data_IF_915425045610
#
_entry.id   IF_915425045610
#
_cell.length_a   1.000
_cell.length_b   1.000
_cell.length_c   1.000
_cell.angle_alpha   90.00
_cell.angle_beta   90.00
_cell.angle_gamma   90.00
#
_symmetry.space_group_name_H-M   'P 1'
#
loop_
_entity.id
_entity.type
_entity.pdbx_description
1 polymer ?
#
# COMPACT_ATOMS: atom_id res chain seq x y z
N UNK A 1 9.61 25.19 -36.68
CA UNK A 1 7.86 24.26 -37.06
C UNK A 1 8.88 22.88 -36.82
N UNK A 2 8.88 22.10 -35.61
CA UNK A 2 9.24 20.83 -35.25
C UNK A 2 7.92 19.86 -36.25
N UNK A 3 7.99 19.67 -36.99
CA UNK A 3 7.06 18.42 -37.40
C UNK A 3 6.86 17.63 -36.21
N UNK A 4 5.54 17.54 -35.50
CA UNK A 4 5.18 16.39 -34.67
C UNK A 4 5.17 15.29 -35.58
N UNK A 5 6.17 14.38 -34.70
CA UNK A 5 6.40 12.74 -35.90
C UNK A 5 4.99 12.17 -35.29
N UNK A 6 3.95 11.56 -35.97
CA UNK A 6 2.83 10.90 -35.98
C UNK A 6 3.13 9.78 -35.63
N UNK A 7 3.30 9.63 -34.25
CA UNK A 7 3.45 8.51 -33.60
C UNK A 7 2.50 7.68 -32.85
N UNK A 8 1.59 6.62 -33.10
CA UNK A 8 0.88 5.58 -33.24
C UNK A 8 1.16 4.67 -31.88
N UNK A 9 0.04 4.05 -31.31
CA UNK A 9 0.75 3.28 -30.36
C UNK A 9 0.69 2.22 -31.26
N UNK A 10 2.06 1.17 -30.45
CA UNK A 10 2.87 0.38 -30.85
C UNK A 10 4.30 0.85 -31.69
N UNK A 11 4.21 2.14 -31.98
CA UNK A 11 6.09 2.44 -32.32
C UNK A 11 6.42 2.09 -30.80
N UNK A 12 7.84 1.93 -31.49
CA UNK A 12 9.12 1.93 -30.99
C UNK A 12 10.01 3.09 -30.85
N UNK A 13 10.71 3.55 -29.78
CA UNK A 13 11.68 4.67 -29.86
C UNK A 13 12.90 4.46 -28.62
N UNK A 14 14.00 4.50 -29.14
CA UNK A 14 15.37 5.05 -28.23
C UNK A 14 15.05 6.24 -27.31
N UNK A 15 14.60 5.85 -26.33
CA UNK A 15 14.81 7.10 -25.34
C UNK A 15 15.34 7.52 -23.92
N UNK A 16 16.17 8.86 -23.42
CA UNK A 16 16.93 8.22 -22.92
C UNK A 16 15.46 8.35 -21.21
N UNK A 17 16.32 8.17 -20.11
CA UNK A 17 15.26 7.37 -19.07
C UNK A 17 15.61 9.00 -17.93
N UNK A 18 14.75 9.99 -17.99
CA UNK A 18 14.41 10.93 -16.64
C UNK A 18 14.28 9.96 -15.45
N UNK A 19 13.91 11.16 -14.18
CA UNK A 19 13.37 10.53 -12.69
C UNK A 19 12.53 9.37 -12.61
N UNK A 20 12.05 9.05 -11.88
CA UNK A 20 11.18 8.05 -11.54
C UNK A 20 10.10 8.79 -10.80
N UNK A 21 8.75 8.89 -11.40
CA UNK A 21 7.50 9.24 -10.87
C UNK A 21 6.61 8.04 -10.22
N UNK A 22 5.72 9.20 -9.56
CA UNK A 22 4.70 8.34 -8.90
C UNK A 22 3.91 7.41 -9.82
N UNK A 23 4.07 6.15 -9.33
CA UNK A 23 3.15 4.90 -9.93
C UNK A 23 4.19 4.30 -10.51
N UNK A 24 5.41 4.12 -10.30
CA UNK A 24 6.55 3.51 -10.92
C UNK A 24 7.20 3.69 -12.19
N UNK A 25 6.79 4.65 -12.80
CA UNK A 25 7.23 4.61 -14.16
C UNK A 25 8.14 5.56 -14.44
N UNK A 26 9.21 5.65 -15.25
CA UNK A 26 10.28 6.43 -15.18
C UNK A 26 9.80 7.51 -16.63
N UNK A 27 10.36 9.32 -16.22
CA UNK A 27 9.95 9.71 -17.24
C UNK A 27 11.17 10.32 -18.47
N UNK A 28 10.38 9.85 -19.84
CA UNK A 28 11.19 10.67 -20.56
C UNK A 28 10.33 11.15 -21.57
N UNK A 29 10.79 11.61 -22.48
CA UNK A 29 10.46 13.07 -23.60
C UNK A 29 10.64 12.23 -24.45
N UNK A 30 9.80 12.26 -25.69
CA UNK A 30 9.59 12.38 -27.12
C UNK A 30 8.99 13.96 -27.75
N UNK A 31 9.87 14.13 -28.66
CA UNK A 31 8.96 15.35 -29.08
C UNK A 31 8.26 16.44 -28.10
N UNK A 32 9.32 16.64 -27.32
CA UNK A 32 9.15 17.43 -25.99
C UNK A 32 7.56 16.62 -25.02
N UNK A 33 7.17 15.69 -25.80
CA UNK A 33 5.86 15.21 -25.03
C UNK A 33 6.44 14.37 -23.87
N UNK A 34 5.41 14.04 -22.40
CA UNK A 34 6.08 13.65 -21.21
C UNK A 34 5.79 12.45 -21.87
N UNK A 35 6.42 10.85 -21.46
CA UNK A 35 5.95 9.50 -22.03
C UNK A 35 6.43 8.95 -20.53
N UNK A 36 5.50 7.93 -20.10
CA UNK A 36 5.84 7.31 -18.69
C UNK A 36 6.22 5.79 -19.16
N UNK A 37 6.94 5.72 -18.94
CA UNK A 37 7.83 4.36 -19.12
C UNK A 37 8.00 3.14 -17.78
N UNK A 38 7.40 1.92 -18.39
CA UNK A 38 7.33 1.52 -17.33
C UNK A 38 8.54 0.08 -17.56
N UNK A 39 9.18 -0.51 -16.33
CA UNK A 39 10.41 -0.88 -16.55
C UNK A 39 11.72 -0.49 -16.76
N UNK A 40 11.86 0.59 -16.89
CA UNK A 40 12.92 1.26 -17.01
C UNK A 40 13.31 1.64 -15.82
N UNK A 41 14.65 1.96 -16.16
CA UNK A 41 15.60 2.81 -14.52
C UNK A 41 15.97 4.47 -14.89
N UNK A 42 16.51 5.10 -13.80
CA UNK A 42 16.58 6.23 -13.96
C UNK A 42 17.69 6.25 -14.92
N UNK A 43 18.39 7.06 -15.83
CA UNK A 43 19.35 7.25 -16.40
C UNK A 43 19.93 6.06 -17.62
N UNK A 44 19.11 5.15 -17.83
CA UNK A 44 19.15 4.32 -18.82
C UNK A 44 18.49 4.95 -20.25
N UNK A 45 18.99 4.29 -21.44
CA UNK A 45 18.72 4.10 -22.54
C UNK A 45 18.03 3.15 -22.84
N UNK A 46 16.80 3.24 -23.12
CA UNK A 46 15.78 2.13 -23.58
C UNK A 46 14.86 2.03 -25.03
N UNK A 47 14.61 0.97 -25.53
CA UNK A 47 13.38 0.83 -26.71
C UNK A 47 12.38 1.06 -26.00
N UNK A 48 11.94 2.07 -26.42
CA UNK A 48 10.08 1.41 -25.35
C UNK A 48 9.06 1.68 -26.81
N UNK A 49 8.14 0.78 -26.39
CA UNK A 49 7.46 0.98 -26.89
C UNK A 49 6.15 1.26 -26.84
N UNK A 50 5.28 2.56 -27.47
CA UNK A 50 4.15 3.09 -27.01
C UNK A 50 3.07 2.35 -26.45
N UNK A 51 2.30 2.16 -25.53
CA UNK A 51 1.16 1.69 -24.73
C UNK A 51 -0.41 2.29 -24.77
N UNK A 52 -0.34 3.18 -24.81
CA UNK A 52 -1.08 4.08 -24.44
C UNK A 52 -0.98 5.59 -25.17
N UNK A 53 -1.33 6.78 -25.88
CA UNK A 53 -1.40 7.59 -26.67
C UNK A 53 -3.03 8.80 -26.37
N UNK A 54 -3.51 7.82 -25.48
CA UNK A 54 -5.01 8.79 -25.74
C UNK A 54 -4.47 9.93 -25.02
N UNK A 55 -4.00 10.19 -24.51
CA UNK A 55 -3.97 11.77 -23.76
C UNK A 55 -2.96 12.79 -24.52
N UNK A 56 -3.43 14.08 -24.94
CA UNK A 56 -2.85 15.14 -25.39
C UNK A 56 -1.45 15.22 -24.49
N UNK A 57 -1.42 15.59 -23.01
CA UNK A 57 -0.40 16.05 -22.39
C UNK A 57 0.72 14.93 -21.74
N UNK A 58 0.62 13.72 -22.05
CA UNK A 58 1.20 12.72 -21.55
C UNK A 58 1.06 11.12 -22.24
N UNK A 59 1.85 10.26 -22.59
CA UNK A 59 1.85 9.06 -22.97
C UNK A 59 2.14 8.28 -22.15
N UNK A 60 1.82 6.97 -22.21
CA UNK A 60 2.57 5.26 -21.86
C UNK A 60 3.54 4.26 -22.44
N UNK A 61 4.63 3.77 -21.93
CA UNK A 61 4.90 3.25 -22.99
C UNK A 61 5.80 1.79 -22.03
N UNK A 62 6.00 0.65 -22.49
CA UNK A 62 6.34 -0.30 -21.93
C UNK A 62 8.33 -0.40 -22.24
N UNK A 63 9.20 -0.47 -21.40
CA UNK A 63 10.48 -0.68 -22.48
C UNK A 63 10.34 -2.38 -22.43
N UNK A 64 11.40 -2.76 -24.10
CA UNK A 64 10.77 -3.58 -24.59
C UNK A 64 12.57 -4.23 -24.61
N UNK A 65 13.64 -3.19 -24.79
CA UNK A 65 14.82 -3.68 -25.23
C UNK A 65 15.83 -2.03 -24.30
N UNK A 66 16.64 -2.97 -23.41
CA UNK A 66 17.76 -1.72 -22.68
C UNK A 66 18.91 -1.49 -23.20
N UNK A 67 19.05 -0.70 -23.97
CA UNK A 67 20.49 -0.24 -24.64
C UNK A 67 21.67 0.26 -23.83
N UNK A 68 21.54 0.82 -22.59
CA UNK A 68 22.50 1.32 -21.53
C UNK A 68 22.01 1.04 -20.41
N UNK A 69 22.00 0.05 -19.36
CA UNK A 69 21.22 -0.41 -18.26
C UNK A 69 22.29 0.38 -17.06
N UNK A 70 21.41 0.53 -16.34
CA UNK A 70 21.77 1.22 -15.06
C UNK A 70 22.27 0.04 -13.98
N UNK A 71 23.47 0.22 -13.26
CA UNK A 71 23.88 -1.21 -12.49
C UNK A 71 23.34 -1.52 -11.47
N UNK A 72 22.10 -0.74 -10.82
CA UNK A 72 21.34 -1.67 -10.30
C UNK A 72 20.17 -2.43 -11.04
N UNK A 73 20.24 -2.49 -12.04
CA UNK A 73 18.98 -3.34 -13.01
C UNK A 73 19.56 -4.85 -12.51
N UNK A 74 18.46 -5.56 -12.52
CA UNK A 74 18.94 -7.34 -11.96
C UNK A 74 17.86 -7.43 -13.03
N UNK A 75 18.19 -9.09 -13.25
CA UNK A 75 17.26 -10.22 -14.11
C UNK A 75 15.99 -10.51 -12.98
N UNK A 76 14.63 -10.01 -13.33
CA UNK A 76 13.48 -10.50 -12.81
C UNK A 76 13.41 -11.65 -12.44
N UNK A 77 13.21 -11.75 -10.87
CA UNK A 77 13.02 -13.46 -10.57
C UNK A 77 11.39 -13.75 -11.05
N UNK A 78 10.86 -13.40 -11.80
CA UNK A 78 9.09 -13.79 -12.27
C UNK A 78 9.50 -13.77 -13.92
N UNK A 79 9.36 -14.69 -14.37
CA UNK A 79 9.72 -15.25 -15.78
C UNK A 79 8.31 -14.42 -16.59
N UNK A 80 7.01 -13.65 -15.60
CA UNK A 80 5.89 -12.63 -16.45
C UNK A 80 5.99 -11.12 -15.52
N UNK A 81 6.92 -10.87 -15.38
CA UNK A 81 7.15 -9.57 -14.42
C UNK A 81 6.76 -8.53 -15.71
N UNK A 82 7.50 -8.82 -17.05
CA UNK A 82 7.34 -7.98 -18.18
C UNK A 82 5.34 -7.73 -18.37
N UNK A 83 4.82 -8.88 -18.46
CA UNK A 83 3.20 -8.84 -18.29
C UNK A 83 2.59 -8.52 -17.10
N UNK A 84 2.83 -9.31 -15.77
CA UNK A 84 2.01 -9.28 -15.02
C UNK A 84 2.03 -7.69 -14.44
N UNK A 85 0.69 -7.55 -13.97
CA UNK A 85 0.38 -6.13 -13.02
C UNK A 85 0.49 -6.22 -11.75
N UNK A 86 0.93 -7.28 -11.63
CA UNK A 86 1.00 -7.29 -9.80
C UNK A 86 2.68 -7.01 -9.33
N UNK A 87 4.02 -6.17 -9.90
CA UNK A 87 4.80 -5.99 -9.42
C UNK A 87 5.53 -4.89 -10.75
N UNK A 88 6.34 -3.92 -10.24
CA UNK A 88 6.62 -3.05 -10.94
C UNK A 88 8.08 -2.52 -10.98
N UNK A 89 8.73 -3.35 -10.07
CA UNK A 89 10.18 -3.47 -9.57
C UNK A 89 11.00 -4.50 -9.57
N UNK A 90 10.82 -5.61 -10.15
CA UNK A 90 11.20 -6.69 -10.19
C UNK A 90 12.55 -7.17 -11.12
N UNK A 91 12.78 -5.94 -11.61
CA UNK A 91 13.97 -5.58 -12.81
C UNK A 91 14.64 -4.30 -12.09
N UNK A 92 14.99 -4.18 -10.52
CA UNK A 92 15.81 -3.27 -9.87
C UNK A 92 16.24 -3.96 -8.59
N UNK A 93 17.63 -4.13 -8.27
CA UNK A 93 17.94 -4.68 -7.05
C UNK A 93 17.03 -3.63 -5.84
N UNK A 94 16.90 -4.42 -4.61
CA UNK A 94 15.88 -4.39 -3.15
C UNK A 94 16.32 -2.97 -2.57
N UNK A 95 17.59 -3.10 -2.27
CA UNK A 95 17.95 -1.28 -2.00
C UNK A 95 17.60 -0.27 -2.93
N UNK A 96 17.86 -0.64 -4.03
CA UNK A 96 17.41 0.69 -5.14
C UNK A 96 16.14 0.89 -5.09
N UNK A 97 15.13 -0.05 -5.01
CA UNK A 97 13.67 0.05 -4.74
C UNK A 97 13.47 0.97 -3.72
N UNK A 98 13.96 0.45 -2.78
CA UNK A 98 13.70 2.01 -1.80
C UNK A 98 14.49 3.19 -1.90
N UNK A 99 15.25 3.65 -2.12
CA UNK A 99 15.83 5.03 -2.81
C UNK A 99 15.04 5.39 -3.86
N UNK A 100 14.40 3.96 -4.92
CA UNK A 100 13.62 4.95 -5.95
C UNK A 100 12.34 5.76 -5.48
N UNK A 101 11.27 4.63 -4.14
CA UNK A 101 10.31 5.14 -3.48
C UNK A 101 10.95 6.38 -2.81
N UNK A 102 11.86 6.44 -2.20
CA UNK A 102 12.61 7.78 -1.15
C UNK A 102 12.18 8.72 -1.90
N UNK A 103 12.71 8.80 -3.56
CA UNK A 103 12.50 10.09 -4.44
C UNK A 103 11.22 9.99 -4.74
N UNK A 104 10.74 9.28 -4.96
CA UNK A 104 9.16 9.44 -4.98
C UNK A 104 7.99 9.86 -3.79
N UNK A 105 8.76 9.92 -2.92
CA UNK A 105 8.25 10.29 -1.53
C UNK A 105 8.62 11.91 -1.12
N UNK A 106 9.54 12.20 -1.15
CA UNK A 106 10.35 13.46 -1.37
C UNK A 106 9.16 14.62 -2.18
N UNK A 107 9.73 13.82 -3.48
CA UNK A 107 8.64 14.70 -4.49
C UNK A 107 7.27 14.76 -4.41
N UNK A 108 6.57 14.37 -3.92
CA UNK A 108 5.36 14.05 -3.38
C UNK A 108 4.85 15.29 -2.30
N UNK A 109 5.80 15.08 -1.33
CA UNK A 109 6.26 15.91 0.15
C UNK A 109 6.38 17.10 -0.56
N UNK A 110 6.82 17.60 -1.38
CA UNK A 110 7.95 18.92 -1.53
C UNK A 110 6.88 19.43 -2.28
N UNK A 111 6.08 18.74 -4.01
CA UNK A 111 5.56 19.77 -4.57
C UNK A 111 3.95 19.93 -4.01
N UNK A 112 3.46 19.02 -3.36
CA UNK A 112 1.76 18.88 -3.04
C UNK A 112 1.77 19.71 -1.58
N UNK A 113 2.88 19.53 -1.07
CA UNK A 113 2.77 19.98 0.81
C UNK A 113 3.90 20.89 1.09
N UNK A 114 4.38 21.39 0.20
CA UNK A 114 6.11 22.20 0.93
C UNK A 114 6.68 21.81 1.41
N UNK A 115 7.37 20.43 1.83
CA UNK A 115 7.92 19.48 2.56
C UNK A 115 8.98 19.64 2.16
N UNK A 116 9.72 19.54 2.73
CA UNK A 116 11.49 18.90 2.54
C UNK A 116 11.75 18.20 3.20
N UNK A 117 11.79 16.53 2.71
CA UNK A 117 11.78 15.34 3.25
C UNK A 117 13.20 14.74 3.32
N UNK A 118 14.42 14.59 4.24
CA UNK A 118 15.55 13.68 3.81
C UNK A 118 15.14 12.75 4.30
N UNK A 119 14.07 11.77 4.36
CA UNK A 119 14.47 11.05 5.44
C UNK A 119 14.24 9.53 4.46
N UNK A 120 14.77 8.34 4.70
CA UNK A 120 14.67 7.05 4.00
C UNK A 120 13.59 6.54 4.18
N UNK A 121 13.28 5.31 2.94
CA UNK A 121 12.23 4.21 3.03
C UNK A 121 13.12 2.93 3.69
N UNK A 122 12.42 2.81 4.97
CA UNK A 122 13.05 1.86 5.77
C UNK A 122 12.79 0.21 5.29
N UNK A 123 13.37 -0.97 5.62
CA UNK A 123 13.02 -1.93 4.92
C UNK A 123 12.37 -2.52 6.51
N UNK A 124 11.75 -3.57 5.92
CA UNK A 124 10.37 -4.03 7.16
C UNK A 124 11.17 -5.62 7.11
N UNK A 125 11.43 -6.14 8.50
CA UNK A 125 11.70 -7.55 8.32
C UNK A 125 10.57 -8.55 7.84
N UNK A 126 11.15 -9.61 7.22
CA UNK A 126 9.96 -10.85 6.97
C UNK A 126 10.51 -11.15 5.41
N UNK A 127 11.18 -9.83 4.46
CA UNK A 127 11.28 -10.32 3.12
C UNK A 127 12.83 -10.06 2.76
N UNK A 128 13.55 -10.50 3.19
CA UNK A 128 15.28 -9.33 2.69
C UNK A 128 15.56 -9.48 1.01
N UNK A 129 14.59 -10.56 0.33
CA UNK A 129 14.89 -10.41 -0.87
C UNK A 129 14.09 -9.85 -2.05
N UNK A 130 12.89 -9.16 -1.12
CA UNK A 130 11.54 -8.87 -1.69
C UNK A 130 11.15 -9.87 -2.01
N UNK A 131 10.44 -10.99 -1.75
CA UNK A 131 9.92 -12.23 -2.47
C UNK A 131 9.16 -13.15 -0.72
N UNK A 132 8.04 -13.62 -1.57
CA UNK A 132 7.45 -14.58 -0.37
C UNK A 132 6.54 -13.94 0.91
N UNK A 133 6.36 -12.54 0.46
CA UNK A 133 6.01 -11.26 2.01
C UNK A 133 4.80 -11.63 1.37
N UNK A 134 4.37 -11.36 0.73
CA UNK A 134 2.57 -10.76 0.41
C UNK A 134 1.45 -12.29 0.68
N UNK A 135 0.56 -11.67 2.15
CA UNK A 135 -0.06 -12.81 2.91
C UNK A 135 -1.68 -12.80 2.25
N UNK A 136 -1.62 -11.80 1.33
CA UNK A 136 -2.96 -11.96 0.91
C UNK A 136 -2.83 -11.72 -1.00
N UNK A 137 -3.44 -12.92 -1.19
CA UNK A 137 -3.41 -12.20 -2.89
C UNK A 137 -5.00 -12.88 -3.48
N UNK A 138 -5.45 -12.46 -4.26
CA UNK A 138 -6.62 -12.49 -5.46
C UNK A 138 -6.49 -12.63 -6.68
N UNK A 139 -6.58 -14.36 -7.13
CA UNK A 139 -6.21 -14.97 -8.15
C UNK A 139 -7.46 -15.13 -8.92
N UNK A 140 -7.26 -15.36 -10.25
CA UNK A 140 -8.56 -15.65 -11.04
C UNK A 140 -8.03 -16.98 -11.56
N UNK A 141 -9.01 -17.83 -11.97
CA UNK A 141 -9.00 -19.51 -12.62
C UNK A 141 -8.75 -19.14 -13.76
N UNK A 142 -7.40 -19.46 -14.62
CA UNK A 142 -7.43 -19.84 -16.34
C UNK A 142 -6.50 -20.76 -16.68
N UNK A 143 -7.78 -21.77 -17.69
CA UNK A 143 -7.16 -23.39 -17.64
C UNK A 143 -7.03 -23.92 -16.48
N UNK A 144 -7.87 -23.58 -15.86
CA UNK A 144 -7.51 -24.61 -13.69
C UNK A 144 -6.45 -24.20 -12.85
N UNK A 145 -5.99 -22.94 -13.56
CA UNK A 145 -4.71 -22.42 -12.51
C UNK A 145 -4.64 -21.45 -12.17
N UNK A 146 -3.71 -20.73 -11.50
CA UNK A 146 -3.87 -19.67 -10.59
C UNK A 146 -3.39 -18.55 -11.56
N UNK A 147 -4.23 -17.23 -12.01
CA UNK A 147 -3.87 -16.22 -12.94
C UNK A 147 -3.49 -14.86 -12.35
N UNK A 148 -3.34 -14.06 -12.94
CA UNK A 148 -3.18 -12.69 -12.32
C UNK A 148 -3.84 -11.52 -13.42
N UNK A 149 -4.08 -10.20 -13.59
CA UNK A 149 -4.10 -9.30 -14.54
C UNK A 149 -2.96 -9.15 -14.79
N UNK A 150 -2.65 -8.91 -16.67
CA UNK A 150 -1.52 -8.07 -17.11
C UNK A 150 -2.06 -6.57 -16.53
N UNK A 151 -0.70 -5.64 -16.84
CA UNK A 151 -0.43 -4.88 -16.35
C UNK A 151 -1.38 -3.77 -17.67
N UNK A 152 -2.74 -2.84 -16.57
CA UNK A 152 -3.65 -1.89 -17.32
C UNK A 152 -4.68 -2.74 -18.29
N UNK A 153 -4.65 -4.06 -17.77
CA UNK A 153 -5.44 -4.94 -19.05
C UNK A 153 -6.42 -6.28 -17.70
N UNK A 154 -7.85 -6.11 -18.94
CA UNK A 154 -8.54 -7.05 -18.24
C UNK A 154 -7.92 -8.22 -18.37
N UNK A 155 -7.27 -9.02 -19.49
CA UNK A 155 -6.11 -9.88 -19.67
C UNK A 155 -5.59 -10.48 -18.37
N UNK A 156 -5.38 -11.86 -18.54
CA UNK A 156 -4.99 -12.61 -17.44
C UNK A 156 -3.54 -13.23 -17.86
N UNK A 157 -2.89 -13.48 -17.31
CA UNK A 157 -1.69 -13.90 -17.34
C UNK A 157 -1.06 -14.96 -16.32
N UNK A 158 -0.75 -16.46 -16.74
CA UNK A 158 -0.81 -17.63 -15.91
C UNK A 158 -0.05 -17.40 -14.46
N UNK A 159 -0.10 -17.34 -13.65
CA UNK A 159 1.36 -17.77 -12.54
C UNK A 159 2.37 -18.65 -13.07
N UNK A 160 3.19 -18.65 -12.84
CA UNK A 160 4.96 -19.30 -13.21
C UNK A 160 4.53 -20.59 -12.36
N UNK A 161 5.19 -21.72 -12.68
CA UNK A 161 4.95 -22.94 -11.68
C UNK A 161 6.00 -22.55 -10.72
N UNK A 162 5.22 -23.20 -9.27
CA UNK A 162 5.99 -22.89 -8.28
C UNK A 162 5.21 -21.91 -7.76
N UNK A 163 4.29 -20.93 -8.19
CA UNK A 163 3.38 -19.82 -7.71
C UNK A 163 3.89 -18.43 -7.87
N UNK A 164 3.47 -17.90 -7.39
CA UNK A 164 3.38 -16.07 -7.38
C UNK A 164 4.87 -16.14 -6.38
N UNK A 165 5.86 -15.64 -7.10
CA UNK A 165 7.23 -15.01 -6.26
C UNK A 165 6.79 -14.41 -5.01
N UNK A 166 6.52 -13.13 -5.36
CA UNK A 166 6.27 -12.26 -3.89
C UNK A 166 5.00 -12.83 -3.08
N UNK A 167 4.41 -14.07 -3.72
CA UNK A 167 2.97 -14.64 -2.74
C UNK A 167 3.88 -15.67 -1.40
N UNK A 168 2.95 -15.15 -0.31
CA UNK A 168 3.48 -16.12 0.88
C UNK A 168 3.66 -17.85 0.46
N UNK A 169 4.60 -18.41 0.78
CA UNK A 169 4.50 -19.78 0.35
C UNK A 169 3.41 -20.37 0.79
N UNK A 170 3.04 -20.27 2.05
CA UNK A 170 2.15 -21.04 2.54
C UNK A 170 0.52 -20.86 2.15
N UNK A 171 0.44 -20.03 1.01
CA UNK A 171 -0.70 -19.91 0.40
C UNK A 171 -0.71 -20.27 -0.86
N UNK A 172 0.40 -20.82 -1.48
CA UNK A 172 0.03 -21.31 -2.67
C UNK A 172 -0.36 -22.64 -3.10
N UNK A 173 -0.22 -23.42 -2.11
CA UNK A 173 -0.85 -25.05 -2.57
C UNK A 173 -2.50 -24.64 -2.55
N UNK A 174 -2.59 -23.86 -1.78
CA UNK A 174 -4.23 -23.83 -1.41
C UNK A 174 -4.95 -22.59 -2.51
N UNK A 175 -4.04 -21.71 -3.81
CA UNK A 175 -4.51 -21.19 -4.45
C UNK A 175 -4.81 -22.24 -5.68
N UNK A 176 -3.31 -23.24 -5.78
CA UNK A 176 -3.78 -23.99 -6.91
C UNK A 176 -4.65 -25.26 -6.56
N UNK A 177 -5.01 -25.64 -5.48
CA UNK A 177 -6.04 -26.32 -5.39
C UNK A 177 -7.60 -25.64 -5.78
N UNK A 178 -7.57 -24.73 -5.21
CA UNK A 178 -8.96 -24.39 -5.62
C UNK A 178 -9.33 -23.38 -6.67
N UNK A 179 -8.04 -22.91 -7.57
CA UNK A 179 -8.53 -22.86 -9.08
C UNK A 179 -8.44 -23.93 -10.14
N UNK A 180 -7.88 -25.21 -9.27
CA UNK A 180 -8.03 -26.37 -10.08
C UNK A 180 -9.77 -27.03 -10.50
N UNK A 181 -10.28 -26.31 -9.27
CA UNK A 181 -11.75 -26.86 -9.40
C UNK A 181 -12.87 -25.76 -9.84
N UNK A 182 -12.51 -24.56 -10.37
CA UNK A 182 -13.51 -23.13 -10.22
C UNK A 182 -12.94 -22.42 -11.35
N UNK A 183 -13.62 -22.92 -13.03
CA UNK A 183 -13.09 -21.97 -14.13
C UNK A 183 -13.73 -20.66 -13.76
N UNK A 184 -12.68 -19.66 -14.19
CA UNK A 184 -13.18 -18.34 -14.12
C UNK A 184 -13.59 -17.31 -12.80
N UNK A 185 -13.53 -18.22 -11.36
CA UNK A 185 -13.38 -17.64 -10.20
C UNK A 185 -12.22 -16.51 -9.89
N UNK A 186 -13.08 -16.29 -9.18
CA UNK A 186 -12.04 -14.86 -8.23
C UNK A 186 -11.49 -15.96 -6.78
N UNK A 187 -10.27 -15.92 -6.64
CA UNK A 187 -10.22 -17.03 -5.61
C UNK A 187 -9.01 -15.88 -5.15
N UNK A 188 -9.34 -15.71 -4.10
CA UNK A 188 -8.39 -14.96 -3.03
C UNK A 188 -8.51 -16.10 -1.42
N UNK A 189 -6.80 -15.57 -1.56
CA UNK A 189 -6.04 -16.42 -0.47
C UNK A 189 -5.49 -15.48 0.30
N UNK A 190 -5.37 -16.26 1.67
CA UNK A 190 -5.39 -15.13 2.98
C UNK A 190 -4.60 -15.88 3.77
N UNK A 191 -3.55 -15.36 3.96
CA UNK A 191 -2.29 -16.39 5.09
C UNK A 191 -2.19 -15.41 6.68
N UNK A 192 -2.49 -16.03 7.73
CA UNK A 192 -1.76 -15.40 9.04
C UNK A 192 -0.43 -16.50 9.32
N UNK A 193 0.51 -15.62 9.63
CA UNK A 193 1.58 -16.40 10.20
C UNK A 193 1.63 -15.85 11.28
N UNK A 194 1.23 -17.01 12.37
CA UNK A 194 1.39 -16.94 13.74
C UNK A 194 2.36 -18.43 14.21
N UNK A 195 2.62 -18.91 15.26
CA UNK A 195 3.33 -20.52 15.21
C UNK A 195 2.61 -21.39 14.39
N UNK A 196 1.20 -21.42 14.68
CA UNK A 196 0.27 -22.11 13.72
C UNK A 196 0.04 -21.12 12.51
N UNK A 197 0.71 -21.30 10.92
CA UNK A 197 0.36 -20.55 9.96
C UNK A 197 -1.29 -21.14 9.73
N UNK A 198 -1.99 -20.35 9.40
CA UNK A 198 -3.63 -19.90 9.36
C UNK A 198 -3.82 -19.81 7.68
N UNK A 199 -4.09 -20.48 7.05
CA UNK A 199 -4.76 -20.55 5.11
C UNK A 199 -6.26 -20.42 4.56
N UNK A 200 -6.85 -19.24 4.69
CA UNK A 200 -8.49 -19.50 4.28
C UNK A 200 -8.18 -18.98 2.97
N UNK A 201 -9.13 -19.47 2.16
CA UNK A 201 -10.03 -19.69 0.61
C UNK A 201 -11.37 -19.10 0.67
N UNK A 202 -11.05 -17.97 -0.62
CA UNK A 202 -12.34 -17.58 -0.45
C UNK A 202 -12.38 -17.54 -2.53
N UNK A 203 -13.61 -18.45 -2.81
CA UNK A 203 -13.84 -18.31 -4.42
C UNK A 203 -15.47 -17.88 -4.61
N UNK A 204 -15.62 -17.18 -5.23
CA UNK A 204 -16.47 -16.11 -5.30
C UNK A 204 -17.24 -15.66 -4.37
N UNK A 205 -16.69 -14.89 -3.28
CA UNK A 205 -17.24 -14.46 -1.96
C UNK A 205 -17.52 -15.30 -0.89
N UNK A 206 -17.57 -17.21 -1.46
CA UNK A 206 -17.74 -17.90 -0.68
C UNK A 206 -16.57 -18.69 0.32
N UNK A 207 -16.37 -18.60 1.51
CA UNK A 207 -15.66 -20.22 2.10
C UNK A 207 -15.04 -21.29 1.63
N UNK A 208 -14.47 -21.56 0.75
CA UNK A 208 -14.26 -22.71 0.32
C UNK A 208 -12.78 -23.71 0.82
N UNK A 209 -11.99 -23.41 2.02
CA UNK A 209 -11.35 -23.79 2.73
C UNK A 209 -10.76 -23.15 3.70
N UNK A 210 -10.17 -23.82 5.19
CA UNK A 210 -9.60 -22.40 6.30
C UNK A 210 -10.62 -22.16 7.23
N UNK A 211 -10.98 -21.29 7.71
CA UNK A 211 -11.81 -20.32 8.90
C UNK A 211 -12.57 -19.16 8.20
N UNK A 212 -13.37 -18.60 8.77
CA UNK A 212 -13.80 -17.48 8.83
C UNK A 212 -12.82 -16.72 9.34
N UNK A 213 -12.41 -16.87 10.51
CA UNK A 213 -11.02 -15.76 11.30
C UNK A 213 -9.85 -16.82 11.34
N UNK A 214 -8.97 -15.99 11.10
CA UNK A 214 -7.29 -16.58 11.13
C UNK A 214 -7.00 -15.58 12.96
N UNK A 215 -6.04 -15.65 13.39
CA UNK A 215 -5.59 -14.91 14.48
C UNK A 215 -3.87 -14.22 13.61
N UNK A 216 -4.17 -13.36 13.62
CA UNK A 216 -2.78 -12.46 13.78
C UNK A 216 -2.38 -11.90 14.49
N UNK A 217 -0.83 -12.08 14.63
CA UNK A 217 -0.01 -11.83 16.09
C UNK A 217 0.91 -9.93 15.59
N UNK A 218 0.99 -9.40 16.84
CA UNK A 218 2.16 -8.25 16.64
C UNK A 218 2.95 -7.92 18.43
N UNK A 219 3.91 -8.23 18.54
CA UNK A 219 4.18 -8.79 19.57
C UNK A 219 4.00 -9.90 20.59
N UNK A 220 3.07 -9.63 21.73
CA UNK A 220 2.74 -10.29 22.58
C UNK A 220 1.51 -10.60 22.46
N UNK A 221 0.33 -9.97 21.27
CA UNK A 221 -0.82 -9.32 21.59
C UNK A 221 -1.43 -10.07 19.93
N UNK A 222 -2.39 -10.70 20.58
CA UNK A 222 -3.68 -11.59 19.29
C UNK A 222 -4.76 -10.88 19.07
N UNK A 223 -4.95 -11.07 17.56
CA UNK A 223 -6.24 -10.29 16.63
C UNK A 223 -6.75 -11.55 16.22
N UNK A 224 -8.25 -11.27 16.37
CA UNK A 224 -9.07 -12.17 15.40
C UNK A 224 -9.06 -11.23 13.96
N UNK A 225 -9.03 -11.91 12.72
CA UNK A 225 -8.97 -11.46 11.51
C UNK A 225 -10.02 -12.17 10.79
N UNK A 226 -10.65 -11.37 9.53
CA UNK A 226 -12.16 -12.10 8.75
C UNK A 226 -10.99 -12.49 8.13
N UNK A 227 -11.29 -13.88 7.50
CA UNK A 227 -10.44 -13.93 6.24
C UNK A 227 -10.65 -13.42 4.70
N UNK A 228 -11.90 -12.92 4.68
CA UNK A 228 -12.11 -11.56 3.66
C UNK A 228 -11.81 -10.51 3.89
N UNK A 229 -11.66 -9.99 5.67
CA UNK A 229 -11.02 -8.96 6.06
C UNK A 229 -9.84 -7.91 5.41
N UNK A 230 -9.59 -6.76 6.06
CA UNK A 230 -8.07 -6.29 6.02
C UNK A 230 -7.40 -6.76 7.12
N UNK A 231 -6.18 -6.84 6.56
CA UNK A 231 -5.16 -6.65 7.66
C UNK A 231 -3.69 -6.47 6.55
N UNK A 232 -2.10 -6.09 7.37
CA UNK A 232 -1.48 -5.81 6.60
C UNK A 232 -0.82 -6.73 5.84
N UNK A 233 -0.25 -6.95 4.63
CA UNK A 233 -0.03 -8.34 3.64
C UNK A 233 1.23 -8.39 3.89
N UNK A 234 1.72 -8.03 4.31
CA UNK A 234 3.42 -8.10 4.60
C UNK A 234 3.58 -8.08 6.16
N UNK A 235 4.75 -9.95 6.29
CA UNK A 235 4.32 -10.42 7.84
C UNK A 235 4.78 -9.28 8.58
N UNK A 236 5.90 -8.42 8.58
CA UNK A 236 6.76 -7.28 9.64
C UNK A 236 5.64 -5.88 9.31
N UNK A 237 4.86 -5.71 8.55
CA UNK A 237 4.49 -4.29 8.55
C UNK A 237 3.49 -3.99 9.42
N UNK A 238 2.68 -4.82 10.30
CA UNK A 238 1.92 -4.78 11.34
C UNK A 238 2.85 -3.90 12.35
N UNK A 239 3.85 -5.12 12.66
CA UNK A 239 4.73 -4.42 13.99
C UNK A 239 5.61 -2.97 13.68
N UNK A 240 5.94 -2.70 12.43
CA UNK A 240 6.71 -1.69 11.78
C UNK A 240 5.70 -0.09 11.91
N UNK A 241 4.40 -0.36 11.47
CA UNK A 241 3.66 0.14 11.85
C UNK A 241 3.23 0.91 13.09
N UNK A 242 2.79 -0.68 13.93
CA UNK A 242 2.59 -0.30 15.41
C UNK A 242 3.47 0.61 16.25
N UNK A 243 4.77 0.14 15.86
CA UNK A 243 5.98 0.45 16.65
C UNK A 243 6.18 2.31 16.43
N UNK A 244 6.14 2.54 14.98
CA UNK A 244 6.41 3.90 14.73
C UNK A 244 4.86 5.07 15.33
N UNK A 245 3.97 4.14 15.16
CA UNK A 245 2.93 5.00 15.53
C UNK A 245 2.96 5.25 17.06
N UNK A 246 2.99 3.80 17.82
CA UNK A 246 2.41 3.58 19.23
C UNK A 246 3.80 4.86 19.83
N UNK A 247 5.24 4.15 19.64
CA UNK A 247 6.54 4.98 19.83
C UNK A 247 6.51 6.88 20.18
N UNK A 248 5.68 6.73 18.70
CA UNK A 248 5.83 8.30 18.91
C UNK A 248 4.74 8.90 18.54
N UNK A 249 3.61 8.47 19.33
CA UNK A 249 2.01 8.96 19.81
C UNK A 249 2.93 9.13 21.64
N UNK A 250 3.56 8.34 22.75
CA UNK A 250 4.07 8.26 23.63
C UNK A 250 2.21 8.79 24.34
N UNK A 251 1.63 7.68 24.29
CA UNK A 251 -0.04 7.43 24.59
C UNK A 251 0.50 7.59 26.06
N UNK A 252 -0.42 7.97 27.09
CA UNK A 252 -0.41 8.07 28.74
C UNK A 252 -1.82 7.45 29.28
N UNK A 253 -1.91 6.94 30.08
CA UNK A 253 -2.72 6.03 30.66
C UNK A 253 -3.65 7.28 31.49
N UNK A 254 -5.03 6.93 30.79
CA UNK A 254 -6.02 7.62 31.03
C UNK A 254 -6.47 8.49 29.46
N UNK A 255 -5.62 8.32 28.84
CA UNK A 255 -5.95 9.60 27.50
C UNK A 255 -7.17 9.26 26.70
N UNK A 256 -7.78 10.42 25.75
CA UNK A 256 -8.63 9.56 25.19
C UNK A 256 -8.11 9.33 23.58
N UNK A 257 -8.56 8.34 23.01
CA UNK A 257 -8.00 8.04 21.35
C UNK A 257 -8.80 7.90 20.42
N UNK A 258 -9.13 8.21 19.15
CA UNK A 258 -9.43 7.73 18.01
C UNK A 258 -8.37 7.50 17.81
N UNK A 259 -9.50 6.24 17.08
CA UNK A 259 -8.67 5.26 15.98
C UNK A 259 -9.72 4.98 14.80
N UNK A 260 -9.12 6.38 13.55
CA UNK A 260 -10.34 6.09 12.42
C UNK A 260 -9.88 5.39 11.05
N UNK A 261 -10.83 4.84 10.37
CA UNK A 261 -10.29 3.44 9.77
C UNK A 261 -9.97 2.35 10.27
N UNK A 262 -10.46 2.39 11.65
CA UNK A 262 -9.40 1.24 12.62
C UNK A 262 -9.94 -0.51 11.79
N UNK A 263 -10.01 -0.79 11.33
CA UNK A 263 -10.35 -2.21 11.01
C UNK A 263 -10.61 -2.64 11.82
N UNK A 264 -9.94 -3.88 12.02
CA UNK A 264 -10.24 -5.07 13.36
C UNK A 264 -9.61 -4.50 14.57
N UNK A 265 -8.90 -3.19 14.45
CA UNK A 265 -8.50 -2.78 15.66
C UNK A 265 -6.95 -2.44 16.03
N UNK A 266 -6.21 -2.75 15.04
CA UNK A 266 -4.38 -2.63 15.38
C UNK A 266 -3.80 -1.74 16.34
N UNK A 267 -4.08 -0.74 15.87
CA UNK A 267 -3.78 0.64 16.76
C UNK A 267 -4.79 0.72 18.17
N UNK A 268 -6.08 0.22 18.09
CA UNK A 268 -7.07 0.17 19.26
C UNK A 268 -6.69 -0.13 20.52
N UNK A 269 -5.64 -1.78 19.97
CA UNK A 269 -5.66 -2.40 20.66
C UNK A 269 -4.67 -2.34 21.34
N UNK A 270 -3.29 -1.86 20.73
CA UNK A 270 -1.64 -1.40 21.29
C UNK A 270 -2.16 0.00 22.14
N UNK A 271 -2.95 0.98 21.98
CA UNK A 271 -3.47 1.80 22.78
C UNK A 271 -4.26 1.64 23.68
N UNK A 272 -4.91 0.69 24.09
CA UNK A 272 -5.96 0.10 25.34
C UNK A 272 -4.96 -0.52 26.13
N UNK A 273 -4.29 -1.32 25.67
CA UNK A 273 -3.08 -2.05 26.15
C UNK A 273 -1.86 -0.81 27.24
N UNK A 274 -2.24 0.21 26.61
CA UNK A 274 -1.41 1.22 27.42
C UNK A 274 -2.15 2.13 28.37
N UNK A 275 -3.11 1.87 28.64
CA UNK A 275 -4.65 2.61 29.85
C UNK A 275 -5.26 3.42 29.06
N UNK A 276 -5.00 3.47 27.73
CA UNK A 276 -5.78 5.17 26.91
C UNK A 276 -7.58 4.14 26.50
N UNK A 277 -8.04 4.99 26.71
CA UNK A 277 -9.74 4.87 26.26
C UNK A 277 -9.73 5.20 24.84
N UNK A 278 -10.07 4.09 24.11
CA UNK A 278 -10.01 4.16 22.48
C UNK A 278 -11.86 4.29 22.09
N UNK A 279 -12.19 5.04 20.74
CA UNK A 279 -13.09 5.36 20.05
C UNK A 279 -12.55 4.46 18.70
N UNK A 280 -13.32 3.65 18.07
CA UNK A 280 -12.88 3.56 17.03
C UNK A 280 -14.07 3.66 15.99
N UNK A 281 -13.82 4.37 14.35
CA UNK A 281 -14.59 4.11 13.24
C UNK A 281 -14.21 3.23 12.46
N UNK A 282 -15.22 2.24 11.78
CA UNK A 282 -14.82 2.04 10.73
C UNK A 282 -15.77 1.11 9.84
N UNK A 283 -16.12 1.29 8.43
CA UNK A 283 -17.47 1.36 7.53
C UNK A 283 -17.41 -0.44 7.52
N UNK A 284 -16.94 -1.06 7.72
CA UNK A 284 -17.31 -2.96 7.50
C UNK A 284 -17.21 -2.92 8.92
N UNK A 285 -18.82 -3.07 9.10
CA UNK A 285 -19.64 -4.06 10.50
C UNK A 285 -18.96 -4.97 10.54
N UNK A 286 -18.43 -6.12 9.95
CA UNK A 286 -17.52 -7.11 10.20
C UNK A 286 -16.54 -7.09 11.27
N UNK A 287 -15.96 -5.74 10.41
CA UNK A 287 -14.65 -5.27 10.92
C UNK A 287 -14.68 -5.02 12.24
N UNK A 288 -15.80 -4.42 12.34
CA UNK A 288 -16.38 -3.57 13.93
C UNK A 288 -16.66 -4.60 14.52
N UNK A 289 -17.35 -5.43 14.24
CA UNK A 289 -17.82 -6.43 15.17
C UNK A 289 -16.31 -7.60 15.72
N UNK A 290 -15.26 -7.69 15.04
CA UNK A 290 -13.80 -7.99 15.61
C UNK A 290 -13.11 -7.30 16.27
N UNK A 291 -12.92 -5.75 16.10
CA UNK A 291 -12.50 -5.06 16.80
C UNK A 291 -13.15 -4.87 18.02
N UNK A 292 -14.62 -4.94 18.63
CA UNK A 292 -14.90 -5.42 20.11
C UNK A 292 -14.53 -6.42 20.31
N UNK A 293 -14.63 -7.26 19.64
CA UNK A 293 -13.59 -8.80 20.41
C UNK A 293 -12.35 -8.44 20.40
N UNK A 294 -11.73 -7.92 19.35
CA UNK A 294 -9.96 -8.03 19.50
C UNK A 294 -9.92 -6.82 20.98
N UNK A 295 -10.65 -5.57 21.51
CA UNK A 295 -10.02 -4.70 22.23
C UNK A 295 -11.71 -4.53 23.37
N UNK A 296 -11.89 -5.38 24.16
CA UNK A 296 -13.00 -5.21 25.17
C UNK A 296 -12.58 -3.77 26.02
N UNK A 297 -13.75 -2.84 26.29
CA UNK A 297 -13.96 -1.66 26.54
C UNK A 297 -13.88 -0.97 25.63
N UNK A 298 -13.24 -0.35 24.81
CA UNK A 298 -13.01 -0.06 23.31
C UNK A 298 -14.41 -0.03 22.71
N UNK A 299 -15.08 1.58 22.33
CA UNK A 299 -16.26 1.40 21.69
C UNK A 299 -15.91 1.80 19.91
N UNK A 300 -16.30 0.98 19.41
CA UNK A 300 -16.45 1.12 17.70
C UNK A 300 -17.83 1.04 17.20
N UNK A 301 -17.46 1.87 15.87
CA UNK A 301 -18.93 2.31 15.45
C UNK A 301 -18.61 2.16 13.66
N UNK A 302 -19.45 1.66 13.47
CA UNK A 302 -19.58 1.00 12.01
C UNK A 302 -20.27 2.27 11.00
N UNK A 303 -19.61 3.14 10.50
CA UNK A 303 -19.63 3.77 9.12
C UNK A 303 -18.98 4.67 8.65
N UNK A 304 -19.06 5.53 7.57
CA UNK A 304 -17.89 6.02 7.32
C UNK A 304 -17.12 7.02 8.07
N UNK A 305 -16.37 7.42 8.28
CA UNK A 305 -15.50 8.54 8.71
C UNK A 305 -16.05 10.11 8.62
N UNK A 306 -16.15 10.07 7.31
CA UNK A 306 -16.46 11.39 7.07
C UNK A 306 -17.82 11.99 7.44
N UNK A 307 -18.32 10.89 7.77
CA UNK A 307 -20.36 10.84 7.95
C UNK A 307 -20.68 11.13 9.91
N UNK A 308 -19.64 9.76 10.45
CA UNK A 308 -19.61 9.53 12.12
C UNK A 308 -18.50 10.63 12.64
N UNK A 309 -17.73 11.24 12.53
CA UNK A 309 -16.73 12.06 13.31
C UNK A 309 -17.31 13.08 13.55
N UNK A 310 -17.50 14.03 12.62
CA UNK A 310 -18.59 14.86 13.00
C UNK A 310 -19.40 15.47 13.89
N UNK A 311 -20.10 13.94 13.91
CA UNK A 311 -21.15 13.70 14.78
C UNK A 311 -21.16 13.42 16.54
N UNK A 312 -20.14 12.79 15.92
CA UNK A 312 -19.05 12.29 17.59
C UNK A 312 -19.11 13.69 18.74
N UNK A 313 -18.42 14.59 18.05
CA UNK A 313 -17.42 15.43 18.12
C UNK A 313 -16.85 15.17 19.57
N UNK A 314 -16.17 14.67 19.43
CA UNK A 314 -15.19 13.92 20.70
C UNK A 314 -13.96 14.51 21.03
N UNK A 315 -13.89 15.00 22.16
CA UNK A 315 -12.17 15.09 22.56
C UNK A 315 -11.94 14.58 22.58
N UNK A 316 -10.23 14.22 21.78
CA UNK A 316 -9.45 13.16 21.92
C UNK A 316 -7.97 13.75 22.10
N UNK A 317 -6.98 13.48 23.01
CA UNK A 317 -5.83 13.80 23.18
C UNK A 317 -5.09 13.02 21.64
N UNK A 318 -5.32 12.03 21.55
CA UNK A 318 -4.21 11.57 20.18
C UNK A 318 -5.37 10.80 19.23
N UNK A 319 -4.99 10.89 17.89
CA UNK A 319 -5.76 10.36 16.55
C UNK A 319 -5.12 9.60 16.09
N UNK A 320 -5.52 8.39 15.79
CA UNK A 320 -4.49 8.08 14.06
C UNK A 320 -5.62 7.74 13.50
N UNK A 321 -4.90 7.84 12.49
CA UNK A 321 -6.00 7.70 10.67
C UNK A 321 -5.12 6.58 10.07
N UNK A 322 -5.70 5.56 9.36
CA UNK A 322 -5.00 4.74 8.39
C UNK A 322 -6.22 4.71 7.00
N UNK A 323 -6.37 6.12 6.45
CA UNK A 323 -7.83 6.32 5.55
C UNK A 323 -7.27 5.32 4.16
N UNK A 324 -8.13 5.17 3.09
CA UNK A 324 -7.95 4.51 2.02
C UNK A 324 -7.03 5.19 1.09
N UNK A 325 -6.26 4.53 0.09
CA UNK A 325 -5.05 5.38 -1.07
C UNK A 325 -5.54 6.68 -1.65
N UNK A 326 -6.59 7.13 -1.31
CA UNK A 326 -7.51 8.70 -1.52
C UNK A 326 -7.22 9.49 -1.01
N UNK A 327 -6.87 9.09 0.46
CA UNK A 327 -6.47 9.93 1.96
C UNK A 327 -7.54 9.90 2.43
N UNK A 328 -7.45 11.03 3.29
CA UNK A 328 -8.80 11.24 5.15
C UNK A 328 -9.05 12.35 4.00
N UNK A 329 -8.78 13.68 3.58
CA UNK A 329 -9.43 14.41 2.77
C UNK A 329 -9.88 15.17 3.93
N UNK A 330 -10.03 16.72 3.00
CA UNK A 330 -10.67 18.10 3.80
C UNK A 330 -11.63 17.49 4.93
N UNK A 331 -12.92 16.50 4.73
CA UNK A 331 -13.67 16.77 6.14
C UNK A 331 -13.33 15.68 7.07
N UNK A 332 -12.74 15.28 6.34
CA UNK A 332 -12.01 14.38 7.98
C UNK A 332 -10.92 15.33 8.55
N UNK A 333 -10.16 15.46 8.20
CA UNK A 333 -8.89 16.26 8.10
C UNK A 333 -9.57 17.73 9.43
N UNK A 334 -10.78 18.17 8.53
CA UNK A 334 -11.06 19.46 9.52
C UNK A 334 -12.09 18.53 11.26
N UNK A 335 -12.67 17.24 10.93
CA UNK A 335 -13.18 16.94 11.59
C UNK A 335 -12.24 16.78 13.29
N UNK A 336 -11.09 16.23 12.90
CA UNK A 336 -9.43 15.59 13.45
C UNK A 336 -9.36 16.76 14.10
N UNK A 337 -9.32 17.82 13.28
CA UNK A 337 -8.71 18.95 13.85
C UNK A 337 -9.49 20.06 15.08
N UNK A 338 -10.73 19.83 14.96
CA UNK A 338 -11.48 20.53 15.37
C UNK A 338 -11.84 19.48 17.18
N UNK A 339 -11.35 18.18 17.10
CA UNK A 339 -10.99 17.82 18.31
C UNK A 339 -10.24 18.20 19.32
N UNK A 340 -9.05 18.61 18.82
CA UNK A 340 -7.84 19.55 19.14
C UNK A 340 -6.97 18.54 19.92
N UNK A 341 -6.60 17.07 19.22
CA UNK A 341 -5.31 16.27 19.74
C UNK A 341 -4.18 17.17 19.65
N UNK A 342 -3.58 16.92 20.98
CA UNK A 342 -1.98 16.99 21.50
C UNK A 342 -1.09 16.23 19.57
N UNK A 343 -1.52 15.11 19.66
CA UNK A 343 -0.97 14.54 18.25
C UNK A 343 -1.65 13.67 17.48
N UNK A 344 -1.54 13.37 16.20
CA UNK A 344 -2.03 13.06 15.33
C UNK A 344 -1.06 11.90 14.71
N UNK A 345 -1.14 10.41 14.57
CA UNK A 345 -0.26 9.96 13.81
C UNK A 345 -1.03 9.58 12.43
N UNK A 346 -0.64 9.54 11.33
CA UNK A 346 -1.41 9.60 9.72
C UNK A 346 -0.92 8.20 9.10
N UNK A 347 -1.18 7.38 9.24
CA UNK A 347 -0.75 6.03 8.35
C UNK A 347 -0.57 6.11 6.58
N UNK A 348 -0.46 6.36 5.65
CA UNK A 348 -0.33 6.52 4.36
C UNK A 348 0.03 5.19 3.62
N UNK A 349 -0.75 4.67 2.49
CA UNK A 349 0.17 3.96 1.33
C UNK A 349 0.00 4.67 0.26
N UNK A 350 -0.41 5.82 0.19
CA UNK A 350 -0.09 7.07 -1.46
C UNK A 350 0.59 8.22 -0.51
N UNK A 351 1.56 7.93 -1.34
CA UNK A 351 2.69 9.54 -0.87
C UNK A 351 1.91 11.08 -0.98
N UNK A 352 1.67 10.75 -2.35
CA UNK A 352 0.45 11.87 -2.72
C UNK A 352 -1.01 12.40 -2.18
N UNK A 353 -1.47 11.23 -1.73
CA UNK A 353 -2.33 11.32 -0.94
C UNK A 353 -2.37 11.54 0.51
N UNK A 354 -0.94 10.92 1.16
CA UNK A 354 -0.72 11.73 2.37
C UNK A 354 0.16 13.26 2.38
N UNK A 355 0.85 14.22 1.48
CA UNK A 355 1.24 15.18 1.08
C UNK A 355 0.27 15.87 1.22
N UNK A 356 -0.91 15.50 0.38
CA UNK A 356 -2.19 16.26 -0.02
C UNK A 356 -3.25 16.74 1.69
N UNK A 357 -3.19 16.00 2.51
CA UNK A 357 -3.42 15.29 3.47
C UNK A 357 -2.92 16.17 4.89
N UNK A 358 -1.12 16.40 4.98
CA UNK A 358 -0.43 17.06 5.43
C UNK A 358 -0.84 18.38 5.09
N UNK A 359 -0.98 18.94 3.71
CA UNK A 359 -1.23 20.46 3.58
C UNK A 359 -2.25 20.94 4.40
N UNK A 360 -3.67 19.94 4.41
CA UNK A 360 -4.94 20.37 4.76
C UNK A 360 -4.84 20.44 6.14
N UNK A 361 -3.81 19.60 6.66
CA UNK A 361 -3.29 19.17 8.28
C UNK A 361 -2.96 21.18 9.00
N UNK A 362 -2.03 21.34 7.91
CA UNK A 362 -1.10 22.32 8.09
C UNK A 362 -1.89 24.23 7.89
N UNK A 363 -3.12 23.85 6.94
CA UNK A 363 -4.29 25.06 7.00
C UNK A 363 -4.81 24.95 8.56
N UNK A 364 -5.12 23.91 9.27
CA UNK A 364 -5.98 23.43 10.24
C UNK A 364 -5.42 23.38 11.56
N UNK A 365 -3.49 24.12 11.74
CA UNK A 365 -3.20 24.35 12.75
C UNK A 365 -2.06 23.16 13.03
N UNK A 366 -1.93 22.04 12.28
CA UNK A 366 -1.01 20.89 12.84
C UNK A 366 0.25 20.98 11.60
N UNK A 367 1.39 20.63 12.17
CA UNK A 367 2.55 20.32 11.25
C UNK A 367 2.94 19.09 11.65
N UNK A 368 3.38 18.52 10.54
CA UNK A 368 4.45 17.36 10.49
C UNK A 368 5.69 17.29 11.56
N UNK A 369 5.79 16.26 13.15
CA UNK A 369 6.99 16.49 13.74
C UNK A 369 7.80 15.36 13.18
N UNK A 370 7.17 14.53 12.18
CA UNK A 370 8.27 13.65 11.88
C UNK A 370 7.57 12.91 10.99
N UNK A 371 8.25 12.25 9.80
CA UNK A 371 7.78 10.89 8.77
C UNK A 371 8.92 9.94 8.17
N UNK A 372 8.31 9.49 8.63
CA UNK A 372 8.60 8.01 8.31
C UNK A 372 8.04 7.44 7.13
N UNK A 373 8.82 6.20 7.02
CA UNK A 373 8.10 5.53 5.24
C UNK A 373 8.99 4.38 5.60
N UNK A 374 8.25 3.28 4.83
CA UNK A 374 8.54 1.40 5.08
C UNK A 374 8.33 1.23 3.97
N UNK A 375 9.01 -0.07 3.19
CA UNK A 375 9.10 -0.50 1.90
C UNK A 375 7.82 -1.92 2.47
N UNK A 376 7.12 -1.82 2.86
CA UNK A 376 5.90 -3.05 3.04
C UNK A 376 5.25 -3.33 1.69
N UNK A 377 5.75 -2.63 0.31
CA UNK A 377 5.46 -3.58 -0.56
C UNK A 377 6.45 -3.72 -1.19
N UNK A 378 7.83 -4.82 -1.06
CA UNK A 378 8.62 -4.61 -1.90
C UNK A 378 8.41 -5.19 -3.24
N UNK A 379 9.21 -5.17 -4.90
CA UNK A 379 8.63 -5.45 -5.81
C UNK A 379 7.45 -4.81 -6.40
N UNK A 380 6.91 -3.63 -5.91
CA UNK A 380 6.28 -2.61 -6.44
C UNK A 380 6.51 -1.60 -5.81
N UNK A 381 5.47 -0.21 -6.45
CA UNK A 381 6.26 1.02 -6.38
C UNK A 381 5.59 1.52 -5.59
N UNK A 382 4.42 0.66 -4.59
CA UNK A 382 4.01 1.12 -3.30
C UNK A 382 4.75 2.03 -2.18
N UNK A 383 4.64 2.58 -1.10
CA UNK A 383 5.29 2.63 -0.52
C UNK A 383 3.89 3.27 1.23
N UNK A 384 4.58 2.48 2.28
CA UNK A 384 3.57 3.09 3.54
C UNK A 384 4.51 4.34 4.17
N UNK A 385 4.10 5.03 4.95
CA UNK A 385 4.56 6.40 5.24
C UNK A 385 3.75 6.29 6.78
N UNK A 386 4.41 6.64 7.79
CA UNK A 386 3.76 7.42 8.94
C UNK A 386 4.52 8.97 9.31
N UNK A 387 3.56 9.57 9.31
CA UNK A 387 3.47 11.09 9.73
C UNK A 387 2.60 11.12 10.98
N UNK A 388 3.47 12.26 12.01
CA UNK A 388 3.30 12.54 13.51
C UNK A 388 3.07 13.87 13.19
N UNK A 389 1.87 14.48 13.37
CA UNK A 389 1.66 15.83 13.70
C UNK A 389 1.39 16.33 14.82
N UNK A 390 1.59 17.55 15.45
CA UNK A 390 1.44 18.04 16.52
C UNK A 390 0.46 19.66 16.38
N UNK A 391 0.31 20.43 17.46
CA UNK A 391 -0.64 22.04 16.77
C UNK A 391 0.86 22.67 16.63
N UNK A 392 0.34 23.71 15.56
CA UNK A 392 1.29 24.42 15.91
C UNK A 392 1.65 25.44 16.87
N UNK A 393 2.62 26.11 17.39
CA UNK A 393 3.43 26.13 18.58
C UNK A 393 2.70 27.79 18.23
#
# INVERSE_FOLDING_TARGET
MHESVGASQGDEFDLGMGNIAHGGYCVARLDGRVVFVRGALPGEEVRVRLTDISKASHWFGQAVDVISADSHRVVPPCPVAGECGGCDFQHVDVEFQRELKRRVVAEQLSRLAGIKWAGTVEAVTGSSDGLGWRTRMQYRSLNQRPALRRHRSHDLVQVPEGGCPIAHPAGCPAAEAACNTAEHAIVMVTSCLSEDPEVSVIADGQLVAGGETMTARVGQRRWKVGAGGFWQVHPGAAEALADAVIGSLEPQQGDEALDLYCGVGLFAGLLADRGVRVRGVEVSRQAVALARRNVPGGRFTAGRVERVLPRMAPKANIVVLDPPRKGAGKTVVQAVARTSPRAIAHVACDPAALARDLHLFDVNGYLPRSIRAFDVFPMTHHVEAVAILEPKI
#
